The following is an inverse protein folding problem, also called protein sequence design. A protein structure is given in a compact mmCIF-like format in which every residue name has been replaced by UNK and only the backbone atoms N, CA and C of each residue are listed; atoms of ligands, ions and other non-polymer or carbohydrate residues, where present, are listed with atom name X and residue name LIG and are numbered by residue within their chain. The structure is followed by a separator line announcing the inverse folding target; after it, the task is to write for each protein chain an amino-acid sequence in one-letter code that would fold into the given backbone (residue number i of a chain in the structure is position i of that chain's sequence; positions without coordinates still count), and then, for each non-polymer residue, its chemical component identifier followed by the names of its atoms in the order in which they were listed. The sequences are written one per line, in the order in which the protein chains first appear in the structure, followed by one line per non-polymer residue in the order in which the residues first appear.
data_IF_195701542044
#
_entry.id   IF_195701542044
#
_cell.length_a   1.000
_cell.length_b   1.000
_cell.length_c   1.000
_cell.angle_alpha   90.00
_cell.angle_beta   90.00
_cell.angle_gamma   90.00
#
_symmetry.space_group_name_H-M   'P 1'
#
loop_
_entity.id
_entity.type
_entity.pdbx_description
1 polymer ?
#
# COMPACT_ATOMS: atom_id res chain seq x y z
N UNK A 1 21.89 3.99 4.28
CA UNK A 1 20.85 3.31 4.68
C UNK A 1 20.76 3.93 5.91
N UNK A 2 19.92 4.82 6.10
CA UNK A 2 19.30 5.66 7.06
C UNK A 2 17.25 5.29 7.36
N UNK A 3 17.30 4.82 8.31
CA UNK A 3 15.81 4.33 8.70
C UNK A 3 15.43 5.68 9.79
N UNK A 4 14.05 6.51 9.23
CA UNK A 4 13.71 7.51 9.84
C UNK A 4 12.21 7.17 10.95
N UNK A 5 12.04 7.23 12.38
CA UNK A 5 11.12 7.48 12.59
C UNK A 5 10.62 8.68 12.87
N UNK A 6 8.81 7.97 12.94
CA UNK A 6 8.07 9.26 12.55
C UNK A 6 7.33 9.72 14.45
N UNK A 7 7.38 10.45 15.05
CA UNK A 7 6.04 10.74 15.99
C UNK A 7 5.64 11.83 15.93
N UNK A 8 4.33 12.02 16.74
CA UNK A 8 3.24 13.18 15.96
C UNK A 8 3.79 14.48 15.79
N UNK A 9 4.87 14.75 16.50
CA UNK A 9 5.22 16.36 17.14
C UNK A 9 6.87 16.71 16.38
N UNK A 10 7.49 15.52 15.90
CA UNK A 10 8.99 15.99 15.06
C UNK A 10 8.97 15.43 13.91
N UNK A 11 9.38 16.10 12.76
CA UNK A 11 9.67 15.51 11.46
C UNK A 11 10.86 15.91 11.58
N UNK A 12 11.73 14.51 11.44
CA UNK A 12 13.17 14.45 10.68
C UNK A 12 13.41 14.36 9.12
N UNK A 13 13.58 15.29 8.54
CA UNK A 13 14.25 14.95 7.43
C UNK A 13 15.26 15.09 6.93
N UNK A 14 15.41 13.42 6.50
CA UNK A 14 16.65 13.26 5.70
C UNK A 14 17.16 13.61 4.59
N UNK A 15 17.51 14.56 4.27
CA UNK A 15 17.28 15.43 2.68
C UNK A 15 18.68 14.25 1.96
N UNK A 16 18.64 13.60 1.71
CA UNK A 16 19.54 12.74 1.05
C UNK A 16 19.85 13.72 -0.11
N UNK A 17 20.83 14.62 -0.66
CA UNK A 17 21.11 15.24 -1.41
C UNK A 17 22.14 14.59 -2.07
N UNK A 18 22.61 14.32 -3.43
CA UNK A 18 23.93 14.05 -3.65
C UNK A 18 24.85 15.38 -3.76
N UNK A 19 26.64 15.57 -3.34
CA UNK A 19 27.14 16.07 -2.98
C UNK A 19 27.21 17.43 -3.91
N UNK A 20 27.03 17.29 -5.27
CA UNK A 20 26.98 17.92 -5.75
C UNK A 20 25.55 19.31 -5.70
N UNK A 21 24.38 18.43 -5.94
CA UNK A 21 23.17 19.39 -5.80
C UNK A 21 22.65 19.88 -4.39
N UNK A 22 23.75 19.59 -3.26
CA UNK A 22 23.22 20.08 -2.06
C UNK A 22 24.05 21.47 -1.90
N UNK A 23 25.18 21.84 -2.59
CA UNK A 23 25.93 22.83 -1.97
C UNK A 23 24.92 24.45 -2.99
N UNK A 24 24.53 23.84 -4.29
CA UNK A 24 23.41 24.64 -5.06
C UNK A 24 22.47 25.32 -4.44
N UNK A 25 21.50 24.28 -3.16
CA UNK A 25 20.74 24.58 -2.61
C UNK A 25 20.80 24.25 -1.22
N UNK A 26 21.57 24.64 -0.81
CA UNK A 26 22.22 24.86 1.12
C UNK A 26 21.55 26.11 1.11
N UNK A 27 22.05 26.96 0.45
CA UNK A 27 21.37 28.02 1.12
C UNK A 27 19.68 28.58 1.41
N UNK A 28 19.24 28.12 0.17
CA UNK A 28 17.61 28.04 0.20
C UNK A 28 16.76 27.09 1.14
N UNK A 29 17.21 25.47 1.05
CA UNK A 29 17.04 25.30 2.30
C UNK A 29 16.78 25.19 3.80
N UNK A 30 18.26 26.01 3.68
CA UNK A 30 18.23 26.61 5.18
C UNK A 30 17.25 27.22 5.35
N UNK A 31 17.46 28.42 4.71
CA UNK A 31 16.88 29.86 4.68
C UNK A 31 14.86 29.30 4.97
N UNK A 32 14.57 27.98 4.12
CA UNK A 32 13.18 27.50 4.23
C UNK A 32 12.97 26.81 5.66
N UNK A 33 13.59 26.15 6.50
CA UNK A 33 13.67 25.91 7.27
C UNK A 33 14.08 26.49 8.89
N UNK A 34 15.00 27.49 8.45
CA UNK A 34 15.16 28.51 9.69
C UNK A 34 13.25 29.40 10.23
N UNK A 35 12.46 29.37 9.01
CA UNK A 35 11.28 30.05 9.09
C UNK A 35 10.26 29.18 10.08
N UNK A 36 10.77 27.93 10.48
CA UNK A 36 9.88 26.75 11.32
C UNK A 36 10.39 27.00 12.69
N UNK A 37 9.77 27.96 13.34
CA UNK A 37 9.92 27.79 14.79
C UNK A 37 10.30 27.11 15.66
N UNK A 38 9.68 25.83 15.16
CA UNK A 38 9.45 24.60 15.95
C UNK A 38 10.34 23.60 15.77
N UNK A 39 11.25 23.84 14.44
CA UNK A 39 12.12 22.72 14.31
C UNK A 39 13.16 22.85 14.80
N UNK A 40 14.38 21.31 15.01
CA UNK A 40 15.51 21.69 15.30
C UNK A 40 16.42 21.12 14.56
N UNK A 41 17.18 21.57 13.23
CA UNK A 41 17.73 21.16 12.59
C UNK A 41 18.96 20.58 12.75
N UNK A 42 19.63 19.60 13.20
CA UNK A 42 20.19 18.53 13.60
C UNK A 42 21.51 18.16 12.12
N UNK A 43 22.39 18.66 11.92
CA UNK A 43 23.15 18.48 10.78
C UNK A 43 24.52 17.01 11.53
N UNK A 44 23.88 16.23 9.96
CA UNK A 44 24.50 14.58 10.41
C UNK A 44 26.19 14.34 9.32
N UNK A 45 27.52 14.55 9.19
CA UNK A 45 28.37 14.27 8.74
C UNK A 45 28.53 12.65 8.14
N UNK A 46 28.68 12.41 7.34
CA UNK A 46 29.15 11.10 6.82
C UNK A 46 29.73 10.00 7.14
N UNK A 47 30.54 10.24 8.66
CA UNK A 47 31.71 9.79 9.21
C UNK A 47 31.85 9.56 10.62
N UNK A 48 30.91 10.61 11.47
CA UNK A 48 31.45 10.03 12.83
C UNK A 48 30.09 9.60 13.09
N UNK A 49 30.48 9.24 14.63
CA UNK A 49 29.52 8.32 15.11
C UNK A 49 29.15 9.44 15.95
N UNK A 50 27.29 9.41 16.04
CA UNK A 50 26.99 10.15 16.96
C UNK A 50 26.35 9.91 17.97
N UNK A 51 26.98 9.79 19.27
CA UNK A 51 26.60 9.47 20.30
C UNK A 51 24.85 10.12 20.95
N UNK A 52 24.64 11.43 20.23
CA UNK A 52 23.42 12.34 20.41
C UNK A 52 22.57 10.90 19.62
N UNK A 53 22.71 11.25 18.49
CA UNK A 53 21.64 10.32 17.47
C UNK A 53 21.41 8.66 17.60
N UNK A 54 22.58 8.14 18.23
CA UNK A 54 22.39 7.15 18.81
C UNK A 54 21.38 6.95 19.93
N UNK A 55 21.60 7.84 20.91
CA UNK A 55 21.04 8.00 22.10
C UNK A 55 19.51 8.65 21.90
N UNK A 56 19.40 9.68 21.20
CA UNK A 56 18.01 10.04 20.49
C UNK A 56 17.19 8.73 19.64
N UNK A 57 17.47 7.89 19.09
CA UNK A 57 17.18 6.62 18.46
C UNK A 57 17.00 5.69 19.46
N UNK A 58 17.59 5.43 20.96
CA UNK A 58 16.82 4.56 21.66
C UNK A 58 16.18 5.45 22.52
N UNK A 59 16.23 6.71 22.20
CA UNK A 59 15.01 7.30 22.80
C UNK A 59 14.21 7.19 22.36
N UNK A 60 13.98 7.50 21.00
CA UNK A 60 12.62 7.31 19.85
C UNK A 60 12.26 5.80 20.20
N UNK A 61 13.31 4.74 20.10
CA UNK A 61 12.92 3.21 19.91
C UNK A 61 12.41 2.90 21.10
N UNK A 62 12.11 4.03 22.16
CA UNK A 62 12.01 3.36 23.49
C UNK A 62 9.86 4.26 23.03
N UNK A 63 9.89 5.31 22.75
CA UNK A 63 8.66 6.12 22.76
C UNK A 63 7.76 6.01 21.41
N UNK A 64 8.51 4.84 20.04
CA UNK A 64 7.82 4.27 19.32
C UNK A 64 7.50 2.91 19.46
N UNK A 65 6.17 2.87 20.12
CA UNK A 65 5.63 1.11 20.30
C UNK A 65 6.44 0.27 19.43
N UNK A 66 7.08 -0.66 20.28
CA UNK A 66 7.36 -1.77 19.36
C UNK A 66 6.85 -2.69 18.46
N UNK A 67 5.27 -2.58 18.71
CA UNK A 67 3.96 -2.57 17.84
C UNK A 67 3.93 -2.08 16.65
N UNK A 68 5.36 -1.93 15.85
CA UNK A 68 5.31 -2.08 14.52
C UNK A 68 6.00 -2.74 14.00
N UNK A 69 6.32 -4.04 14.47
CA UNK A 69 6.75 -5.07 13.55
C UNK A 69 5.22 -5.69 13.16
N UNK A 70 5.63 -6.26 11.82
CA UNK A 70 4.49 -6.59 11.52
C UNK A 70 3.20 -7.90 12.08
N UNK A 71 4.29 -8.66 12.59
CA UNK A 71 3.42 -9.70 13.89
C UNK A 71 2.89 -8.80 14.71
N UNK A 72 2.96 -7.67 15.11
CA UNK A 72 2.23 -7.56 16.28
C UNK A 72 1.02 -6.30 15.80
N UNK A 73 1.29 -5.60 14.86
CA UNK A 73 0.00 -5.23 14.17
C UNK A 73 -0.96 -6.13 13.80
N UNK A 74 -1.32 -7.23 13.53
CA UNK A 74 -2.48 -8.82 13.43
C UNK A 74 -2.37 -8.68 14.65
N UNK A 75 -1.35 -9.14 15.44
CA UNK A 75 -1.39 -10.16 17.15
C UNK A 75 -2.33 -8.63 18.30
N UNK A 76 -2.24 -7.59 18.12
CA UNK A 76 -2.61 -6.55 18.98
C UNK A 76 -4.25 -6.82 19.21
N UNK A 77 -4.28 -6.45 20.57
CA UNK A 77 -5.81 -6.36 21.20
C UNK A 77 -6.32 -4.99 20.59
N UNK A 78 -7.75 -5.59 20.26
CA UNK A 78 -8.66 -4.35 19.29
C UNK A 78 -8.93 -3.09 20.36
N UNK A 79 -8.50 -3.61 21.84
CA UNK A 79 -8.72 -2.27 22.36
C UNK A 79 -10.16 -1.93 22.88
N UNK A 80 -11.19 -2.90 22.16
CA UNK A 80 -12.41 -2.78 22.62
C UNK A 80 -12.69 -4.26 23.20
N UNK A 81 -13.42 -4.77 24.36
CA UNK A 81 -14.02 -5.44 25.24
C UNK A 81 -14.92 -6.57 23.56
N UNK A 82 -14.62 -6.25 22.76
CA UNK A 82 -15.13 -6.92 21.27
C UNK A 82 -14.77 -8.36 20.94
N UNK A 83 -13.45 -7.98 21.55
CA UNK A 83 -12.24 -9.15 21.67
C UNK A 83 -12.77 -10.81 22.01
N UNK A 84 -14.17 -10.13 23.07
CA UNK A 84 -15.02 -11.54 23.03
C UNK A 84 -15.97 -12.05 22.36
N UNK A 85 -16.45 -11.21 20.95
CA UNK A 85 -17.21 -11.85 19.90
C UNK A 85 -16.49 -12.81 19.48
N UNK A 86 -16.80 -13.89 20.08
CA UNK A 86 -16.82 -15.21 19.19
C UNK A 86 -17.95 -15.73 18.71
N UNK A 87 -17.60 -15.63 17.20
CA UNK A 87 -18.42 -16.53 16.31
C UNK A 87 -19.39 -15.88 16.40
N UNK A 88 -19.85 -14.71 16.79
CA UNK A 88 -21.29 -14.22 15.65
C UNK A 88 -21.08 -13.77 14.25
N UNK A 89 -22.30 -14.77 14.29
CA UNK A 89 -22.34 -14.81 11.83
C UNK A 89 -22.75 -13.16 11.86
N UNK A 90 -21.69 -12.47 11.28
CA UNK A 90 -21.91 -11.19 11.33
C UNK A 90 -22.81 -11.11 9.87
N UNK A 91 -23.57 -10.03 9.65
CA UNK A 91 -24.41 -9.30 8.41
C UNK A 91 -23.46 -8.95 7.42
N UNK A 92 -23.81 -8.69 5.88
CA UNK A 92 -22.99 -8.24 5.41
C UNK A 92 -22.55 -6.46 5.12
N UNK A 93 -23.31 -6.30 6.16
CA UNK A 93 -23.29 -4.24 6.22
C UNK A 93 -21.90 -4.05 7.81
N UNK A 94 -22.36 -5.44 8.49
CA UNK A 94 -21.10 -4.74 9.62
C UNK A 94 -20.00 -5.16 8.77
N UNK A 95 -19.80 -6.09 8.29
CA UNK A 95 -18.65 -6.17 7.76
C UNK A 95 -18.04 -5.40 6.70
N UNK A 96 -18.95 -4.48 5.75
CA UNK A 96 -18.49 -3.53 4.65
C UNK A 96 -18.60 -2.37 5.92
N UNK A 97 -18.96 -2.10 7.41
CA UNK A 97 -18.57 -1.12 7.89
C UNK A 97 -17.34 -1.53 8.67
N UNK A 98 -16.58 -2.48 9.00
CA UNK A 98 -15.32 -2.72 9.38
C UNK A 98 -14.41 -2.25 8.00
N UNK A 99 -14.91 -2.53 7.02
CA UNK A 99 -14.30 -2.21 5.91
C UNK A 99 -13.90 -0.65 5.64
N UNK A 100 -14.75 0.24 6.02
CA UNK A 100 -14.93 1.50 5.85
C UNK A 100 -14.43 1.82 6.77
N UNK A 101 -14.56 1.41 8.16
CA UNK A 101 -13.83 1.79 9.09
C UNK A 101 -12.02 1.59 8.65
N UNK A 102 -11.68 0.62 8.34
CA UNK A 102 -10.57 0.47 7.96
C UNK A 102 -10.08 1.26 6.82
N UNK A 103 -10.11 1.09 5.95
CA UNK A 103 -10.17 2.26 4.76
C UNK A 103 -10.35 3.77 5.28
N UNK A 104 -10.68 3.86 6.58
CA UNK A 104 -10.65 5.39 6.73
C UNK A 104 -9.24 5.63 7.70
N UNK A 105 -9.42 4.47 8.40
CA UNK A 105 -8.05 4.46 9.43
C UNK A 105 -6.47 4.49 8.71
N UNK A 106 -6.78 3.71 7.62
CA UNK A 106 -5.18 3.68 6.29
C UNK A 106 -5.29 5.36 5.97
N UNK A 107 -6.17 5.94 5.49
CA UNK A 107 -5.89 6.97 5.08
C UNK A 107 -5.27 8.70 6.37
N UNK A 108 -5.66 8.14 7.67
CA UNK A 108 -5.35 8.41 9.03
C UNK A 108 -4.13 7.95 9.08
N UNK A 109 -3.43 6.89 8.43
CA UNK A 109 -2.38 6.30 8.78
C UNK A 109 -2.41 5.95 10.33
N UNK A 110 -3.20 5.15 10.14
CA UNK A 110 -3.50 4.48 11.97
C UNK A 110 -3.24 3.07 11.69
N UNK A 111 -2.36 2.37 11.27
CA UNK A 111 -2.21 0.80 10.85
C UNK A 111 -2.59 -0.25 11.86
N UNK A 112 -2.79 0.38 13.03
CA UNK A 112 -3.34 -0.51 14.05
C UNK A 112 -4.53 -0.50 14.14
N UNK A 113 -5.47 0.98 13.99
CA UNK A 113 -6.87 0.48 14.28
C UNK A 113 -7.34 0.05 12.51
N UNK A 114 -6.16 0.42 11.23
CA UNK A 114 -6.61 -0.49 9.88
C UNK A 114 -6.74 -2.20 10.27
N UNK A 115 -5.58 -2.30 10.95
CA UNK A 115 -5.53 -4.03 10.82
C UNK A 115 -6.69 -4.99 12.05
N UNK A 116 -6.62 -3.98 12.99
CA UNK A 116 -8.17 -4.51 14.30
C UNK A 116 -9.37 -4.49 13.14
N UNK A 117 -9.66 -3.22 12.28
CA UNK A 117 -10.74 -3.72 11.70
C UNK A 117 -10.28 -4.47 10.50
N UNK A 118 -9.68 -4.37 9.85
CA UNK A 118 -9.70 -5.90 8.74
C UNK A 118 -9.89 -6.84 9.28
N UNK A 119 -9.17 -7.24 10.62
CA UNK A 119 -9.38 -8.20 11.28
C UNK A 119 -10.88 -8.98 11.61
N UNK A 120 -11.56 -7.90 11.97
CA UNK A 120 -13.05 -8.29 12.44
C UNK A 120 -13.88 -8.56 11.23
N UNK A 121 -13.30 -7.65 10.46
CA UNK A 121 -13.97 -8.18 8.75
C UNK A 121 -13.85 -9.55 8.86
N UNK A 122 -13.10 -10.02 8.95
CA UNK A 122 -12.23 -11.54 8.42
C UNK A 122 -13.10 -12.71 9.25
N UNK A 123 -12.69 -12.00 10.26
CA UNK A 123 -13.67 -12.93 11.70
C UNK A 123 -14.77 -13.76 11.57
N UNK A 124 -15.39 -12.49 10.46
CA UNK A 124 -17.10 -13.00 10.31
C UNK A 124 -17.00 -14.42 9.62
N UNK A 125 -15.88 -14.84 9.10
CA UNK A 125 -15.44 -16.57 8.45
C UNK A 125 -16.88 -16.13 6.70
N UNK A 126 -16.79 -15.49 6.51
CA UNK A 126 -17.96 -15.21 5.23
C UNK A 126 -16.39 -14.89 4.04
N UNK A 127 -16.61 -15.80 2.75
CA UNK A 127 -15.54 -15.61 1.55
C UNK A 127 -16.40 -14.25 0.76
N UNK A 128 -15.26 -13.33 1.74
CA UNK A 128 -15.93 -11.65 0.89
C UNK A 128 -14.89 -11.34 0.29
N UNK A 129 -14.26 -10.85 -0.83
CA UNK A 129 -13.12 -10.41 -1.77
C UNK A 129 -12.77 -8.87 -0.74
N UNK A 130 -13.79 -7.96 -0.53
CA UNK A 130 -13.09 -6.67 0.36
C UNK A 130 -12.62 -7.04 1.25
N UNK A 131 -12.91 -7.61 2.56
CA UNK A 131 -11.52 -7.72 3.24
C UNK A 131 -10.26 -7.76 3.22
N UNK A 132 -9.99 -8.65 2.19
CA UNK A 132 -8.78 -8.84 1.24
C UNK A 132 -8.24 -7.94 0.72
N UNK A 133 -9.18 -7.11 -0.21
CA UNK A 133 -8.75 -5.76 -0.95
C UNK A 133 -8.71 -5.32 0.18
N UNK A 134 -8.96 -4.26 1.23
CA UNK A 134 -8.78 -3.81 1.93
C UNK A 134 -7.27 -3.96 2.88
N UNK A 135 -6.95 -5.12 2.82
CA UNK A 135 -5.68 -5.67 3.39
C UNK A 135 -4.54 -5.84 2.22
N UNK A 136 -4.85 -5.97 1.16
CA UNK A 136 -3.90 -4.92 0.22
C UNK A 136 -3.45 -3.66 0.25
N UNK A 137 -4.71 -3.02 0.41
CA UNK A 137 -4.65 -1.46 0.58
C UNK A 137 -3.71 -0.83 1.52
N UNK A 138 -4.20 -1.77 2.79
CA UNK A 138 -3.29 -1.17 4.30
C UNK A 138 -1.34 -2.05 3.84
N UNK A 139 -1.45 -2.84 3.37
CA UNK A 139 -0.13 -3.34 2.88
C UNK A 139 0.54 -2.42 1.63
N UNK A 140 -0.35 -1.85 0.72
CA UNK A 140 0.74 -1.22 -0.45
C UNK A 140 0.77 0.67 0.21
N UNK A 141 0.35 1.05 1.43
CA UNK A 141 0.61 2.17 1.74
C UNK A 141 1.58 1.79 2.80
N UNK A 142 1.56 0.63 3.38
CA UNK A 142 3.23 0.51 4.00
C UNK A 142 4.37 0.15 3.13
N UNK A 143 4.00 -0.17 1.76
CA UNK A 143 5.44 -0.51 0.87
C UNK A 143 5.23 -2.13 0.87
N UNK A 144 4.85 -3.03 1.55
CA UNK A 144 4.79 -4.40 1.53
C UNK A 144 4.12 -4.98 0.09
N UNK A 145 4.58 -4.34 -1.15
CA UNK A 145 4.36 -4.34 -2.13
C UNK A 145 3.99 -6.26 -2.51
N UNK A 146 5.15 -7.27 -1.99
CA UNK A 146 4.34 -8.62 -2.66
C UNK A 146 3.23 -8.53 -1.81
N UNK A 147 2.98 -8.56 -0.58
CA UNK A 147 1.67 -9.00 0.57
C UNK A 147 0.78 -8.69 -0.03
N UNK A 148 1.00 -7.38 -0.50
CA UNK A 148 -0.29 -6.17 -0.97
C UNK A 148 -0.57 -7.25 -2.31
N UNK A 149 0.14 -7.78 -3.40
CA UNK A 149 -0.11 -8.25 -4.53
C UNK A 149 -0.97 -9.80 -3.85
N UNK A 150 -0.28 -10.02 -3.09
CA UNK A 150 -0.85 -11.72 -2.32
C UNK A 150 -2.33 -11.28 -1.63
N UNK A 151 -2.47 -10.45 -1.06
CA UNK A 151 -3.99 -9.85 -0.47
C UNK A 151 -4.85 -9.69 -1.81
N UNK A 152 -4.87 -8.48 -2.53
CA UNK A 152 -5.55 -8.37 -4.10
C UNK A 152 -5.45 -9.62 -4.79
N UNK A 153 -4.71 -11.02 -4.57
CA UNK A 153 -5.13 -12.36 -5.33
C UNK A 153 -6.33 -13.17 -4.28
N UNK A 154 -6.42 -12.79 -3.40
CA UNK A 154 -7.43 -13.45 -2.70
C UNK A 154 -8.07 -12.75 -2.88
N UNK A 155 -8.36 -11.61 -2.81
CA UNK A 155 -9.36 -10.95 -2.95
C UNK A 155 -10.53 -11.02 -4.30
N UNK A 156 -9.08 -12.02 -5.68
CA UNK A 156 -9.36 -11.92 -7.09
C UNK A 156 -10.52 -13.37 -6.76
N UNK A 157 -9.54 -14.50 -6.08
CA UNK A 157 -10.27 -15.70 -5.70
C UNK A 157 -11.60 -15.92 -5.31
N UNK A 158 -11.80 -15.22 -4.38
CA UNK A 158 -13.27 -14.99 -3.89
C UNK A 158 -14.53 -14.00 -5.20
N UNK A 159 -13.53 -12.63 -5.45
CA UNK A 159 -14.43 -12.22 -6.34
C UNK A 159 -13.99 -12.26 -7.57
N UNK A 160 -13.64 -13.12 -8.70
CA UNK A 160 -12.83 -13.10 -9.82
C UNK A 160 -13.32 -11.43 -10.99
N UNK A 161 -14.73 -10.82 -10.25
CA UNK A 161 -14.86 -9.52 -11.59
C UNK A 161 -14.76 -8.46 -10.18
N UNK A 162 -13.77 -8.67 -8.76
CA UNK A 162 -13.25 -6.96 -8.68
C UNK A 162 -12.34 -6.40 -9.48
N UNK A 163 -12.97 -5.63 -10.05
CA UNK A 163 -11.99 -4.53 -11.31
C UNK A 163 -11.26 -3.78 -10.02
N UNK A 164 -11.61 -3.76 -8.81
CA UNK A 164 -10.84 -2.80 -8.17
C UNK A 164 -9.67 -3.59 -7.67
N UNK A 165 -9.57 -4.95 -7.39
CA UNK A 165 -8.35 -5.72 -7.00
C UNK A 165 -7.53 -5.74 -8.50
N UNK A 166 -7.77 -5.87 -9.05
CA UNK A 166 -6.85 -6.05 -10.53
C UNK A 166 -6.73 -4.73 -10.87
N UNK A 167 -7.48 -3.87 -10.47
CA UNK A 167 -6.22 -2.45 -10.87
C UNK A 167 -5.13 -2.08 -9.55
N UNK A 168 -5.48 -2.43 -8.24
CA UNK A 168 -4.65 -2.43 -7.33
C UNK A 168 -3.34 -3.52 -7.26
N UNK A 169 -3.41 -4.65 -7.89
CA UNK A 169 -2.78 -5.61 -8.10
C UNK A 169 -1.40 -5.47 -9.45
N UNK A 170 -2.39 -5.04 -10.20
CA UNK A 170 -1.56 -4.43 -11.84
C UNK A 170 -0.60 -2.49 -11.19
N UNK A 171 -1.18 -1.85 -10.09
CA UNK A 171 -0.61 -1.00 -9.52
C UNK A 171 0.75 -1.54 -8.42
N UNK A 172 0.70 -2.40 -7.80
CA UNK A 172 1.41 -3.21 -7.16
C UNK A 172 2.38 -3.99 -7.76
N UNK A 173 2.31 -4.75 -9.19
CA UNK A 173 2.74 -5.51 -10.25
C UNK A 173 4.27 -4.23 -10.94
N UNK A 174 3.53 -3.38 -11.30
CA UNK A 174 4.17 -2.07 -11.81
C UNK A 174 5.22 -1.68 -10.61
N UNK A 175 4.76 -1.20 -9.62
CA UNK A 175 5.55 -0.57 -8.30
C UNK A 175 7.11 -1.42 -8.15
N UNK A 176 6.64 -2.95 -8.39
CA UNK A 176 7.36 -4.53 -8.17
C UNK A 176 8.57 -4.61 -9.22
N UNK A 177 8.23 -4.10 -10.55
CA UNK A 177 8.82 -3.92 -11.75
C UNK A 177 8.90 -5.28 -12.61
N UNK A 178 7.36 -5.89 -11.94
CA UNK A 178 6.65 -6.97 -12.65
C UNK A 178 6.00 -6.24 -14.06
N UNK A 179 6.22 -5.93 -14.77
CA UNK A 179 5.35 -5.46 -16.17
C UNK A 179 4.56 -6.12 -16.28
N UNK A 180 4.92 -7.62 -16.72
CA UNK A 180 4.59 -8.58 -17.72
C UNK A 180 2.84 -9.17 -16.92
N UNK A 181 3.12 -8.94 -15.55
CA UNK A 181 1.77 -9.42 -14.58
C UNK A 181 0.82 -8.31 -14.41
N UNK A 182 1.57 -6.86 -14.73
CA UNK A 182 0.80 -5.87 -14.68
C UNK A 182 0.11 -5.97 -16.28
N UNK A 183 0.46 -6.50 -17.48
CA UNK A 183 -0.35 -6.15 -18.59
C UNK A 183 -1.39 -7.53 -18.37
N UNK A 184 -1.35 -8.21 -17.78
CA UNK A 184 -2.22 -9.71 -17.55
C UNK A 184 -3.01 -8.67 -16.64
N UNK A 185 -3.07 -8.42 -16.09
CA UNK A 185 -4.36 -7.92 -14.90
C UNK A 185 -5.31 -7.04 -16.02
N UNK A 186 -4.32 -6.25 -16.59
CA UNK A 186 -4.74 -5.22 -17.49
C UNK A 186 -6.45 -5.48 -18.17
N UNK A 187 -5.55 -6.79 -18.73
CA UNK A 187 -6.34 -7.62 -19.69
C UNK A 187 -7.52 -8.43 -19.09
N UNK A 188 -7.46 -9.10 -18.06
CA UNK A 188 -8.00 -9.89 -17.32
C UNK A 188 -9.03 -8.44 -16.56
N UNK A 189 -8.83 -7.65 -16.40
CA UNK A 189 -10.08 -6.24 -15.85
C UNK A 189 -10.59 -6.07 -17.48
N UNK A 190 -9.83 -5.51 -18.40
CA UNK A 190 -10.61 -4.99 -19.40
C UNK A 190 -11.34 -5.89 -19.80
N UNK A 191 -11.20 -7.12 -19.65
CA UNK A 191 -12.43 -8.31 -20.10
C UNK A 191 -13.56 -8.70 -19.38
N UNK A 192 -13.13 -7.59 -17.82
CA UNK A 192 -14.62 -8.25 -17.15
C UNK A 192 -15.36 -6.92 -16.75
N UNK A 193 -14.79 -5.80 -17.32
CA UNK A 193 -15.27 -4.45 -17.42
C UNK A 193 -16.62 -4.55 -18.17
N UNK A 194 -17.68 -3.55 -17.96
CA UNK A 194 -19.02 -3.40 -18.98
C UNK A 194 -17.84 -2.46 -20.00
N UNK A 195 -18.03 -2.60 -21.41
CA UNK A 195 -17.59 -1.98 -22.54
C UNK A 195 -16.82 -2.20 -23.43
N UNK A 196 -16.39 -1.33 -24.03
CA UNK A 196 -15.41 -1.75 -25.17
C UNK A 196 -14.25 -2.12 -24.36
N UNK A 197 -14.19 -3.21 -24.85
CA UNK A 197 -12.04 -3.84 -24.02
C UNK A 197 -11.20 -3.20 -24.56
N UNK A 198 -11.24 -2.39 -25.97
CA UNK A 198 -9.93 -2.26 -26.64
C UNK A 198 -9.83 -0.35 -25.97
N UNK A 199 -10.81 0.49 -25.67
CA UNK A 199 -10.88 1.76 -25.07
C UNK A 199 -10.29 0.91 -23.61
N UNK A 200 -10.97 0.19 -22.67
CA UNK A 200 -10.49 -0.35 -21.53
C UNK A 200 -8.87 -0.31 -21.69
N UNK A 201 -8.53 -1.55 -22.41
CA UNK A 201 -7.31 -1.62 -22.78
C UNK A 201 -6.11 -0.22 -22.72
N UNK A 202 -6.43 0.57 -23.83
CA UNK A 202 -6.16 1.99 -24.01
C UNK A 202 -5.61 2.75 -23.16
N UNK A 203 -6.62 2.85 -21.94
CA UNK A 203 -7.36 3.35 -20.60
C UNK A 203 -6.04 3.09 -19.69
N UNK A 204 -6.15 1.09 -19.79
CA UNK A 204 -4.50 0.73 -18.60
C UNK A 204 -3.56 1.11 -18.94
N UNK A 205 -3.32 0.79 -20.49
CA UNK A 205 -1.79 1.31 -21.05
C UNK A 205 -1.48 2.61 -20.84
N UNK A 206 -1.95 3.73 -20.50
CA UNK A 206 -1.80 5.21 -20.18
C UNK A 206 -1.30 5.36 -18.66
N UNK A 207 -1.77 4.52 -18.23
CA UNK A 207 -0.89 4.26 -16.38
C UNK A 207 0.81 3.96 -16.33
N UNK A 208 1.03 3.16 -17.81
CA UNK A 208 2.20 2.96 -17.99
C UNK A 208 3.75 4.09 -18.69
N UNK A 209 3.29 4.92 -18.36
CA UNK A 209 3.80 6.53 -18.91
C UNK A 209 4.12 6.69 -20.26
N UNK A 210 5.87 6.44 -20.33
CA UNK A 210 6.98 6.50 -21.60
C UNK A 210 5.74 5.27 -22.23
N UNK A 211 6.18 3.85 -21.24
CA UNK A 211 6.03 3.21 -22.42
C UNK A 211 4.34 2.54 -23.01
N UNK A 212 3.63 3.53 -22.74
CA UNK A 212 2.06 3.32 -23.12
C UNK A 212 1.90 2.43 -24.19
N UNK A 213 2.84 2.38 -25.99
CA UNK A 213 2.33 1.73 -26.74
C UNK A 213 2.95 0.87 -26.67
N UNK A 214 4.37 -0.07 -26.12
CA UNK A 214 4.46 -0.77 -25.53
C UNK A 214 3.70 -1.61 -24.96
N UNK A 215 3.00 -0.97 -23.96
CA UNK A 215 2.19 -1.83 -22.95
C UNK A 215 0.67 -2.29 -23.72
N UNK A 216 0.30 -1.24 -24.21
CA UNK A 216 -1.06 -1.62 -24.98
C UNK A 216 -0.79 -3.03 -26.03
N UNK A 217 0.14 -2.38 -26.71
CA UNK A 217 0.43 -3.95 -27.55
C UNK A 217 0.30 -5.33 -26.93
N UNK A 218 1.01 -5.46 -25.27
CA UNK A 218 1.04 -6.19 -24.60
C UNK A 218 -0.02 -6.89 -23.87
N UNK A 219 -0.90 -5.82 -23.44
CA UNK A 219 -2.48 -6.05 -23.04
C UNK A 219 -2.96 -6.41 -24.39
N UNK A 220 -3.07 -5.95 -25.15
CA UNK A 220 -3.95 -6.30 -26.11
C UNK A 220 -3.78 -8.24 -26.61
N UNK A 221 -2.27 -8.51 -26.80
CA UNK A 221 -1.90 -9.66 -26.76
C UNK A 221 -2.14 -10.31 -26.13
N UNK A 222 -2.40 -10.16 -24.44
CA UNK A 222 -2.80 -10.99 -23.35
C UNK A 222 -4.49 -11.16 -23.52
N UNK A 223 -5.10 -10.18 -23.56
CA UNK A 223 -6.67 -10.44 -24.29
C UNK A 223 -6.70 -11.01 -25.28
N UNK A 224 -5.90 -11.43 -26.22
CA UNK A 224 -6.32 -12.33 -27.63
C UNK A 224 -5.89 -13.18 -26.83
N UNK A 225 -5.01 -13.73 -26.21
CA UNK A 225 -4.74 -14.86 -25.63
C UNK A 225 -5.88 -15.25 -25.01
N UNK A 226 -6.14 -14.72 -23.79
CA UNK A 226 -7.86 -15.21 -23.16
C UNK A 226 -8.59 -15.40 -23.51
N UNK A 227 -9.29 -14.55 -24.85
CA UNK A 227 -10.03 -14.90 -25.96
C UNK A 227 -10.22 -16.18 -26.23
N UNK A 228 -8.85 -16.67 -27.22
CA UNK A 228 -8.65 -17.96 -27.41
C UNK A 228 -8.59 -19.12 -26.79
N UNK A 229 -7.85 -18.35 -24.93
CA UNK A 229 -8.86 -19.70 -24.01
C UNK A 229 -10.43 -20.39 -23.82
N UNK A 230 -10.90 -19.09 -24.18
CA UNK A 230 -12.03 -19.48 -23.87
C UNK A 230 -13.16 -19.79 -25.03
N UNK A 231 -12.26 -20.08 -25.93
CA UNK A 231 -13.08 -20.56 -27.20
C UNK A 231 -12.85 -22.40 -27.41
N UNK A 232 -12.13 -22.95 -26.17
CA UNK A 232 -11.96 -24.12 -26.03
C UNK A 232 -12.88 -25.02 -24.98
N UNK A 233 -13.27 -24.08 -24.59
CA UNK A 233 -14.69 -24.68 -23.86
C UNK A 233 -15.87 -24.81 -24.36
N UNK A 234 -16.65 -24.87 -25.83
CA UNK A 234 -17.44 -25.16 -26.68
C UNK A 234 -17.97 -26.40 -27.00
#
# INVERSE_FOLDING_TARGET
MITVAFSSNCVVVPVLVDQFTYERDKAHLVGLLQELPKLQVVRLEPYQPYPALERLNTVIEKFIPTANSEDDLWSLPTGDTSDALGQTRMDTGEIDGFCDNAEAAILAMDWTHAAAMIRRALESGRDMARPHRVMGDLFAVRGMLDKAADAYTQALNLDPFDLRSYERRMEMNLRRGRAHLAYDDAAAAALRAQGNTTQLAEHYASRFGSDKEHALKRILEAIARRKGETSEYR
#
